data_IF_159460040892
#
_entry.id   IF_159460040892
#
_cell.length_a   1.000
_cell.length_b   1.000
_cell.length_c   1.000
_cell.angle_alpha   90.00
_cell.angle_beta   90.00
_cell.angle_gamma   90.00
#
_symmetry.space_group_name_H-M   'P 1'
#
loop_
_entity.id
_entity.type
_entity.pdbx_description
1 polymer ?
#
# COMPACT_ATOMS: atom_id res chain seq x y z
N UNK A 1 -19.98 18.75 33.06
CA UNK A 1 -19.81 19.79 31.70
C UNK A 1 -18.12 19.77 31.75
N UNK A 2 -17.55 19.11 32.27
CA UNK A 2 -15.75 18.98 31.91
C UNK A 2 -15.49 17.78 30.77
N UNK A 3 -16.48 16.95 30.75
CA UNK A 3 -16.52 15.94 29.48
C UNK A 3 -17.12 16.62 28.02
N UNK A 4 -17.38 17.54 28.18
CA UNK A 4 -17.96 18.26 26.65
C UNK A 4 -16.31 19.09 25.78
N UNK A 5 -15.56 19.35 26.88
CA UNK A 5 -14.39 20.12 26.50
C UNK A 5 -13.81 18.85 25.99
N UNK A 6 -13.64 17.49 25.58
CA UNK A 6 -12.78 16.56 25.08
C UNK A 6 -13.69 16.24 23.95
N UNK A 7 -14.75 16.64 23.76
CA UNK A 7 -15.56 15.80 22.44
C UNK A 7 -15.54 17.07 21.42
N UNK A 8 -14.78 18.36 21.96
CA UNK A 8 -14.43 19.60 20.76
C UNK A 8 -12.89 19.58 19.92
N UNK A 9 -12.40 18.18 20.57
CA UNK A 9 -11.09 18.08 19.08
C UNK A 9 -11.81 17.84 18.41
N UNK A 10 -11.51 18.47 17.18
CA UNK A 10 -11.34 18.26 15.66
C UNK A 10 -11.07 16.69 15.59
N UNK A 11 -12.40 16.23 15.26
CA UNK A 11 -12.05 14.60 14.70
C UNK A 11 -11.60 14.86 13.59
N UNK A 12 -9.94 14.98 13.00
CA UNK A 12 -9.54 14.66 12.09
C UNK A 12 -10.18 13.43 11.84
N UNK A 13 -10.80 13.09 10.99
CA UNK A 13 -11.82 12.35 10.53
C UNK A 13 -10.42 11.21 10.12
N UNK A 14 -10.12 10.11 11.46
CA UNK A 14 -9.90 9.07 11.36
C UNK A 14 -9.90 8.45 10.10
N UNK A 15 -10.11 8.41 9.25
CA UNK A 15 -10.05 7.45 7.65
C UNK A 15 -10.19 5.76 8.45
N UNK A 16 -11.33 5.15 8.68
CA UNK A 16 -11.70 3.72 9.54
C UNK A 16 -10.78 3.00 8.14
N UNK A 17 -9.72 2.20 8.40
CA UNK A 17 -9.02 1.79 7.78
C UNK A 17 -9.59 0.05 7.92
N UNK A 18 -9.39 0.04 6.50
CA UNK A 18 -10.53 -1.66 6.51
C UNK A 18 -9.00 -2.42 6.21
N UNK A 19 -9.10 -3.49 6.83
CA UNK A 19 -7.86 -3.99 6.60
C UNK A 19 -7.91 -5.66 5.59
N UNK A 20 -9.08 -5.59 5.21
CA UNK A 20 -9.38 -6.10 4.15
C UNK A 20 -9.08 -5.82 2.97
N UNK A 21 -9.49 -4.62 2.90
CA UNK A 21 -9.19 -3.51 1.53
C UNK A 21 -7.81 -3.58 1.60
N UNK A 22 -6.73 -3.70 2.75
CA UNK A 22 -5.43 -3.58 2.84
C UNK A 22 -4.67 -4.71 1.77
N UNK A 23 -5.35 -5.86 2.89
CA UNK A 23 -4.93 -7.21 2.12
C UNK A 23 -5.14 -7.76 0.59
N UNK A 24 -6.69 -7.10 -0.22
CA UNK A 24 -6.94 -7.31 -1.51
C UNK A 24 -5.65 -6.48 -1.81
N UNK A 25 -5.18 -5.11 -1.34
CA UNK A 25 -4.36 -4.25 -2.29
C UNK A 25 -2.88 -4.86 -2.12
N UNK A 26 -2.52 -5.78 -1.10
CA UNK A 26 -1.08 -6.69 -1.12
C UNK A 26 -1.22 -7.42 -2.29
N UNK A 27 -2.22 -8.76 -1.90
CA UNK A 27 -2.67 -9.54 -2.67
C UNK A 27 -2.62 -9.51 -4.30
N UNK A 28 -3.17 -8.05 -4.91
CA UNK A 28 -3.12 -7.43 -6.23
C UNK A 28 -1.09 -7.03 -6.95
N UNK A 29 -1.03 -6.21 -5.39
CA UNK A 29 0.51 -5.99 -6.05
C UNK A 29 1.21 -7.47 -5.97
N UNK A 30 1.58 -8.42 -5.22
CA UNK A 30 1.97 -9.47 -5.29
C UNK A 30 1.77 -10.61 -6.88
N UNK A 31 0.23 -10.38 -7.44
CA UNK A 31 0.00 -11.29 -8.18
C UNK A 31 0.78 -10.43 -9.39
N UNK A 32 0.28 -9.01 -9.29
CA UNK A 32 0.76 -8.80 -10.70
C UNK A 32 2.15 -8.40 -10.71
N UNK A 33 3.05 -8.62 -9.88
CA UNK A 33 4.68 -7.99 -9.85
C UNK A 33 5.08 -9.68 -10.29
N UNK A 34 4.40 -10.66 -9.73
CA UNK A 34 4.81 -12.24 -9.91
C UNK A 34 4.72 -12.82 -11.43
N UNK A 35 3.15 -12.17 -12.42
CA UNK A 35 2.89 -12.39 -13.35
C UNK A 35 3.73 -11.60 -14.44
N UNK A 36 4.20 -10.39 -14.01
CA UNK A 36 5.14 -9.62 -14.40
C UNK A 36 6.19 -10.34 -14.79
N UNK A 37 7.07 -10.62 -13.44
CA UNK A 37 8.01 -11.70 -13.53
C UNK A 37 8.20 -12.54 -14.49
N UNK A 38 7.10 -13.51 -14.21
CA UNK A 38 7.15 -14.88 -15.22
C UNK A 38 7.03 -14.38 -16.81
N UNK A 39 6.09 -13.46 -16.90
CA UNK A 39 6.16 -13.72 -18.75
C UNK A 39 7.29 -12.61 -19.05
N UNK A 40 8.34 -11.70 -18.24
CA UNK A 40 9.13 -11.12 -18.36
C UNK A 40 8.66 -9.32 -19.10
N UNK A 41 7.21 -9.09 -18.10
CA UNK A 41 6.29 -7.73 -18.23
C UNK A 41 6.93 -6.45 -17.69
N UNK A 42 7.76 -5.90 -17.75
CA UNK A 42 8.68 -4.58 -17.25
C UNK A 42 7.33 -3.35 -16.99
N UNK A 43 6.46 -3.56 -18.28
CA UNK A 43 5.18 -2.54 -18.02
C UNK A 43 4.20 -2.81 -17.15
N UNK A 44 4.10 -4.47 -16.60
CA UNK A 44 3.04 -4.42 -15.45
C UNK A 44 3.94 -3.65 -14.17
N UNK A 45 5.03 -3.54 -14.20
CA UNK A 45 6.02 -3.36 -12.82
C UNK A 45 5.83 -1.54 -12.62
N UNK A 46 5.66 -1.07 -13.92
CA UNK A 46 5.39 0.57 -14.08
C UNK A 46 3.82 0.59 -14.07
N UNK A 47 3.20 -0.29 -14.17
CA UNK A 47 1.62 -0.25 -14.05
C UNK A 47 1.35 -0.04 -12.10
N UNK A 48 1.97 -0.99 -11.46
CA UNK A 48 2.23 -1.20 -10.47
C UNK A 48 2.18 -0.24 -9.45
N UNK A 49 3.49 0.50 -9.44
CA UNK A 49 4.13 1.71 -9.64
C UNK A 49 3.24 2.72 -9.95
N UNK A 50 2.75 2.98 -10.78
CA UNK A 50 1.74 4.41 -11.33
C UNK A 50 0.51 4.19 -10.22
N UNK A 51 -0.29 2.72 -9.85
CA UNK A 51 -1.43 2.95 -9.13
C UNK A 51 -0.58 2.97 -7.82
N UNK A 52 0.44 2.48 -7.54
CA UNK A 52 0.72 2.91 -6.07
C UNK A 52 0.93 4.26 -5.73
N UNK A 53 1.67 5.26 -6.75
CA UNK A 53 1.61 6.08 -6.70
C UNK A 53 0.63 7.11 -6.58
N UNK A 54 -0.35 7.26 -7.73
CA UNK A 54 -1.53 7.90 -7.36
C UNK A 54 -2.27 7.37 -6.13
N UNK A 55 -2.23 6.24 -5.62
CA UNK A 55 -3.04 5.78 -4.55
C UNK A 55 -2.33 6.68 -3.26
N UNK A 56 -1.21 7.10 -3.22
CA UNK A 56 -0.37 7.77 -2.06
C UNK A 56 -0.63 9.12 -2.37
N UNK A 57 -0.81 9.57 -3.20
CA UNK A 57 -1.14 11.50 -3.75
C UNK A 57 -2.25 11.47 -3.49
N UNK A 58 -3.51 10.83 -4.20
CA UNK A 58 -4.72 10.67 -3.81
C UNK A 58 -5.24 9.60 -3.34
N UNK A 59 -6.25 9.18 -2.04
CA UNK A 59 -6.14 8.20 -2.02
C UNK A 59 -7.89 8.01 -1.67
N UNK A 60 -8.13 8.69 -2.44
CA UNK A 60 -9.39 8.53 -3.48
C UNK A 60 -9.51 7.91 -4.57
N UNK A 61 -8.25 8.09 -5.15
CA UNK A 61 -8.34 7.27 -6.75
C UNK A 61 -7.36 5.83 -6.17
N UNK A 62 -7.44 5.21 -5.04
CA UNK A 62 -6.40 4.27 -4.96
C UNK A 62 -7.34 2.53 -5.68
N UNK A 63 -6.66 2.54 -7.09
CA UNK A 63 -7.46 1.78 -7.90
C UNK A 63 -7.94 0.42 -7.53
N UNK A 64 -6.96 -1.04 -6.71
CA UNK A 64 -7.12 -1.96 -5.70
C UNK A 64 -8.14 -1.48 -4.77
N UNK A 65 -7.88 -0.51 -4.08
CA UNK A 65 -9.44 -0.32 -3.36
C UNK A 65 -10.51 0.04 -3.86
N UNK A 66 -10.49 0.55 -4.89
CA UNK A 66 -11.55 0.95 -5.39
C UNK A 66 -12.57 -0.44 -5.87
N UNK A 67 -11.49 -1.37 -6.61
CA UNK A 67 -11.60 -2.67 -7.23
C UNK A 67 -12.42 -3.44 -6.08
N UNK A 68 -11.73 -3.40 -4.77
CA UNK A 68 -12.77 -4.09 -3.44
C UNK A 68 -13.95 -3.53 -2.97
N UNK A 69 -13.62 -2.55 -3.33
CA UNK A 69 -15.23 -1.86 -2.52
C UNK A 69 -16.60 -1.59 -3.14
N UNK A 70 -16.08 -1.56 -5.04
CA UNK A 70 -17.36 -1.70 -5.95
C UNK A 70 -17.42 -2.88 -6.48
N UNK A 71 -16.44 -3.65 -6.55
CA UNK A 71 -16.72 -4.92 -6.92
C UNK A 71 -17.05 -6.14 -6.00
N UNK A 72 -16.34 -6.75 -5.16
CA UNK A 72 -15.48 -7.48 -4.19
C UNK A 72 -16.83 -7.42 -3.04
N UNK A 73 -16.70 -6.38 -2.27
CA UNK A 73 -17.70 -6.17 -1.29
C UNK A 73 -19.04 -5.95 -1.57
N UNK A 74 -20.10 -5.52 -2.59
CA UNK A 74 -20.79 -5.87 -3.03
C UNK A 74 -21.48 -7.39 -3.34
N UNK A 75 -20.56 -8.07 -4.45
CA UNK A 75 -20.79 -9.53 -4.52
C UNK A 75 -20.88 -10.23 -3.25
N UNK A 76 -20.03 -10.03 -1.72
CA UNK A 76 -20.10 -10.50 -0.82
C UNK A 76 -18.95 -11.74 -0.58
N UNK A 77 -17.96 -11.50 -1.36
CA UNK A 77 -16.93 -12.45 -1.84
C UNK A 77 -16.03 -12.08 -0.17
N UNK A 78 -16.10 -11.06 0.12
CA UNK A 78 -14.98 -10.49 1.61
C UNK A 78 -15.82 -9.51 2.44
N UNK A 79 -15.81 -9.71 3.52
CA UNK A 79 -16.51 -8.71 5.12
C UNK A 79 -15.48 -7.44 4.76
N UNK A 80 -16.16 -6.53 5.23
CA UNK A 80 -15.06 -5.33 5.41
C UNK A 80 -14.78 -5.76 7.10
N UNK A 81 -13.27 -5.38 7.40
CA UNK A 81 -12.35 -5.64 8.42
C UNK A 81 -12.31 -3.79 9.19
N UNK A 82 -13.34 -2.93 9.51
CA UNK A 82 -12.78 -2.02 9.69
C UNK A 82 -11.92 -1.57 11.25
N UNK A 83 -10.79 -0.80 11.11
CA UNK A 83 -10.37 -0.67 12.60
C UNK A 83 -10.33 1.11 12.77
N UNK A 84 -10.24 1.47 13.45
CA UNK A 84 -9.93 2.63 13.41
C UNK A 84 -8.45 2.90 14.02
N UNK A 85 -7.51 3.03 12.55
CA UNK A 85 -6.38 3.23 13.00
C UNK A 85 -5.78 4.36 11.91
N UNK A 86 -4.59 4.67 12.43
CA UNK A 86 -4.42 6.13 11.16
C UNK A 86 -4.18 5.53 10.18
N UNK A 87 -4.09 5.95 9.16
CA UNK A 87 -4.13 5.61 7.68
C UNK A 87 -2.44 5.94 7.10
N UNK A 88 -2.26 7.29 8.18
CA UNK A 88 -0.85 8.32 7.55
C UNK A 88 -0.03 7.10 7.53
N UNK A 89 0.75 5.73 8.32
CA UNK A 89 1.58 5.13 8.33
C UNK A 89 2.00 4.47 6.87
N UNK A 90 0.81 4.20 7.05
CA UNK A 90 -0.07 2.97 5.70
C UNK A 90 0.81 3.58 4.27
N UNK A 91 -0.12 5.12 4.54
CA UNK A 91 0.01 6.05 3.29
C UNK A 91 1.86 6.18 2.88
N UNK A 92 2.57 5.98 4.14
CA UNK A 92 3.69 6.12 3.89
C UNK A 92 4.61 5.23 3.40
N UNK A 93 3.89 4.18 4.25
CA UNK A 93 4.42 2.93 3.60
C UNK A 93 4.30 2.45 2.20
N UNK A 94 2.85 2.90 1.47
CA UNK A 94 2.34 2.82 0.40
C UNK A 94 3.78 3.58 -0.65
N UNK A 95 3.79 4.60 -0.21
CA UNK A 95 4.70 5.80 -1.36
C UNK A 95 6.20 5.53 -1.34
N UNK A 96 6.71 4.66 0.17
CA UNK A 96 7.89 4.37 -0.06
C UNK A 96 7.58 2.86 -0.96
N UNK A 97 6.58 1.81 -1.45
CA UNK A 97 6.97 1.12 -1.95
C UNK A 97 7.28 1.70 -3.48
N UNK A 98 6.31 2.42 -3.34
CA UNK A 98 6.17 3.02 -4.84
C UNK A 98 7.36 4.01 -5.37
N UNK A 99 8.44 4.99 -4.49
CA UNK A 99 9.43 4.51 -4.93
C UNK A 99 10.44 3.78 -4.88
N UNK A 100 10.39 2.70 -4.40
CA UNK A 100 10.80 1.25 -5.18
C UNK A 100 10.72 0.83 -6.65
N UNK A 101 9.54 0.74 -6.35
CA UNK A 101 8.85 0.36 -7.82
C UNK A 101 9.45 1.66 -8.88
N UNK A 102 9.77 2.63 -8.46
CA UNK A 102 10.07 3.40 -9.52
C UNK A 102 11.60 3.47 -10.00
N UNK A 103 12.15 3.24 -9.40
CA UNK A 103 13.56 2.31 -9.42
C UNK A 103 13.88 1.26 -9.83
N UNK A 104 13.02 0.64 -9.63
CA UNK A 104 13.03 -1.11 -10.35
C UNK A 104 12.02 -0.64 -12.01
N UNK A 105 11.22 0.17 -11.97
CA UNK A 105 10.60 0.55 -13.25
C UNK A 105 12.00 0.90 -14.47
N UNK A 106 12.94 2.71 -13.49
CA UNK A 106 13.97 2.60 -14.49
C UNK A 106 15.06 1.95 -14.70
N UNK A 107 15.47 1.12 -13.75
CA UNK A 107 16.72 0.00 -13.71
C UNK A 107 16.21 -1.31 -15.01
N UNK A 108 14.88 -1.59 -15.11
CA UNK A 108 14.11 -2.14 -15.96
C UNK A 108 14.32 -1.47 -17.55
N UNK A 109 13.77 -0.95 -17.43
CA UNK A 109 13.99 0.26 -18.59
C UNK A 109 15.00 0.99 -19.35
N UNK A 110 16.12 1.02 -18.73
CA UNK A 110 17.84 0.98 -18.52
C UNK A 110 18.30 -0.59 -19.33
N UNK A 111 18.10 -1.26 -19.07
CA UNK A 111 18.77 -2.75 -19.05
C UNK A 111 19.00 -3.30 -17.88
N UNK A 112 18.80 -2.80 -16.85
CA UNK A 112 19.37 -3.30 -15.76
C UNK A 112 18.58 -4.38 -15.28
N UNK A 113 18.11 -5.44 -15.79
CA UNK A 113 17.43 -6.62 -15.54
C UNK A 113 17.17 -7.11 -14.04
N UNK A 114 18.34 -7.19 -13.61
CA UNK A 114 19.25 -8.00 -12.24
C UNK A 114 18.67 -7.03 -10.77
N UNK A 115 18.87 -5.71 -11.10
CA UNK A 115 18.67 -4.92 -9.91
C UNK A 115 17.06 -4.07 -10.20
N UNK A 116 16.49 -4.51 -11.05
CA UNK A 116 14.99 -4.03 -11.28
C UNK A 116 13.73 -5.01 -10.84
N UNK A 117 14.15 -6.31 -11.33
CA UNK A 117 13.47 -7.45 -10.27
C UNK A 117 13.85 -7.85 -9.41
N UNK A 118 15.20 -7.71 -9.06
CA UNK A 118 15.58 -7.42 -7.25
C UNK A 118 14.36 -6.48 -6.74
N UNK A 119 14.53 -4.87 -6.95
CA UNK A 119 13.93 -4.58 -6.30
C UNK A 119 12.21 -5.07 -6.08
N UNK A 120 11.83 -5.31 -7.30
CA UNK A 120 10.35 -6.03 -7.52
C UNK A 120 10.36 -6.76 -6.56
N UNK A 121 11.06 -8.12 -6.28
CA UNK A 121 10.91 -8.65 -5.30
C UNK A 121 11.33 -8.43 -3.82
N UNK A 122 11.75 -7.24 -3.72
CA UNK A 122 11.91 -6.60 -2.38
C UNK A 122 10.19 -6.06 -2.14
N UNK A 123 9.64 -5.50 -2.91
CA UNK A 123 8.80 -4.89 -2.66
C UNK A 123 7.23 -6.67 -2.58
N UNK A 124 7.56 -7.45 -3.63
CA UNK A 124 7.17 -8.67 -3.30
C UNK A 124 7.07 -8.93 -1.77
N UNK A 125 7.94 -9.50 -1.18
CA UNK A 125 8.44 -9.75 0.04
C UNK A 125 7.91 -8.77 0.84
N UNK A 126 8.06 -7.72 1.01
CA UNK A 126 7.48 -6.63 2.27
C UNK A 126 6.09 -6.75 1.81
N UNK A 127 5.29 -6.87 0.82
CA UNK A 127 3.93 -6.70 0.56
C UNK A 127 3.48 -8.43 1.20
N UNK A 128 4.23 -9.38 0.85
CA UNK A 128 3.86 -10.50 1.75
C UNK A 128 3.86 -11.22 2.78
N UNK A 129 5.11 -10.32 3.65
CA UNK A 129 5.04 -10.08 4.82
C UNK A 129 4.16 -9.60 5.70
N UNK A 130 3.61 -8.34 4.76
CA UNK A 130 2.21 -7.87 5.67
C UNK A 130 1.06 -8.44 5.40
N UNK A 131 0.88 -9.08 4.18
CA UNK A 131 0.07 -9.87 4.20
C UNK A 131 -0.55 -11.22 5.04
N UNK A 132 0.87 -11.45 5.38
CA UNK A 132 1.00 -13.03 6.18
C UNK A 132 0.89 -12.50 7.49
N UNK A 133 1.84 -11.77 7.80
CA UNK A 133 1.75 -11.29 9.23
C UNK A 133 1.51 -10.26 9.87
N UNK A 134 0.33 -9.39 8.95
CA UNK A 134 -0.16 -8.07 9.38
C UNK A 134 1.42 -7.19 9.77
N UNK A 135 2.29 -7.43 9.44
CA UNK A 135 3.74 -6.12 10.01
C UNK A 135 3.91 -5.84 8.50
N UNK A 136 3.85 -4.47 8.94
CA UNK A 136 3.77 -3.51 7.97
C UNK A 136 5.66 -2.83 7.76
N UNK A 137 6.08 -3.21 7.34
CA UNK A 137 7.77 -2.48 7.46
C UNK A 137 8.14 -1.18 7.23
N UNK A 138 7.27 -0.58 6.74
CA UNK A 138 7.22 0.89 5.66
C UNK A 138 6.48 1.40 7.34
N UNK A 139 5.27 1.14 8.02
CA UNK A 139 4.84 1.60 9.06
C UNK A 139 5.93 1.37 10.22
N UNK A 140 6.94 0.63 10.45
CA UNK A 140 7.42 0.23 11.18
C UNK A 140 8.63 1.47 10.94
N UNK A 141 8.69 1.98 10.63
CA UNK A 141 10.27 2.93 9.42
C UNK A 141 9.44 4.17 9.70
N UNK A 142 8.26 4.83 9.39
CA UNK A 142 7.39 5.70 9.63
C UNK A 142 7.42 5.84 11.29
N UNK A 143 7.03 5.13 12.32
CA UNK A 143 7.26 5.46 13.55
C UNK A 143 8.85 5.61 14.36
N UNK A 144 9.64 4.68 13.29
CA UNK A 144 11.13 5.03 13.69
C UNK A 144 11.69 6.41 13.56
N UNK A 145 11.35 7.07 12.61
CA UNK A 145 11.04 8.29 11.74
C UNK A 145 10.59 9.45 12.47
N UNK A 146 9.09 9.43 13.22
CA UNK A 146 8.54 9.99 14.19
C UNK A 146 9.53 10.32 15.64
N UNK A 147 10.12 8.94 16.08
CA UNK A 147 10.41 9.03 17.48
C UNK A 147 11.89 9.75 17.49
N UNK A 148 12.51 9.93 16.39
CA UNK A 148 14.03 10.59 15.83
C UNK A 148 13.50 12.34 16.07
N UNK A 149 11.90 12.67 15.39
CA UNK A 149 11.92 13.94 15.27
C UNK A 149 11.30 14.07 16.46
N UNK A 150 10.31 13.56 17.16
CA UNK A 150 10.09 14.18 18.53
C UNK A 150 11.33 13.77 19.56
#
# INVERSE_FOLDING_TARGET
MRGEAISARPTTTRARLDRTALRVNQALIITILTVGYVLDQRWLVAFVFAVMAIGTAFPAAALFQRIYRDILRPAGLLKPDLHDEDAAPHRFAQGLGAAVLLAATVALFAGAQVIGWGLAFVVIALAAINLIFGFCAGCFVYFQLQRLRG
#
